data_IF_128253462770
#
_entry.id   IF_128253462770
#
_cell.length_a   1.000
_cell.length_b   1.000
_cell.length_c   1.000
_cell.angle_alpha   90.00
_cell.angle_beta   90.00
_cell.angle_gamma   90.00
#
_symmetry.space_group_name_H-M   'P 1'
#
loop_
_entity.id
_entity.type
_entity.pdbx_description
1 polymer ?
#
# COMPACT_ATOMS: atom_id res chain seq x y z
N UNK A 1 13.42 15.52 -4.39
CA UNK A 1 12.60 14.16 -5.06
C UNK A 1 11.03 14.68 -5.04
N UNK A 2 10.43 15.15 -4.08
CA UNK A 2 9.35 15.66 -3.90
C UNK A 2 8.51 16.38 -5.04
N UNK A 3 9.54 17.14 -4.83
CA UNK A 3 9.24 18.61 -6.50
C UNK A 3 8.95 17.65 -7.60
N UNK A 4 9.85 16.19 -8.31
CA UNK A 4 9.86 15.76 -9.38
C UNK A 4 8.24 15.08 -9.03
N UNK A 5 7.84 14.53 -8.46
CA UNK A 5 6.85 13.56 -8.34
C UNK A 5 5.35 14.30 -7.83
N UNK A 6 5.71 15.71 -7.64
CA UNK A 6 4.60 16.50 -8.18
C UNK A 6 4.27 17.28 -9.41
N UNK A 7 5.45 17.37 -9.55
CA UNK A 7 5.35 17.79 -11.32
C UNK A 7 5.10 16.95 -12.32
N UNK A 8 5.28 15.22 -12.12
CA UNK A 8 5.32 13.92 -12.85
C UNK A 8 3.77 14.28 -12.42
N UNK A 9 3.24 14.16 -11.54
CA UNK A 9 1.89 13.82 -11.26
C UNK A 9 0.89 14.77 -12.05
N UNK A 10 0.99 16.41 -12.05
CA UNK A 10 0.49 17.52 -12.38
C UNK A 10 0.38 17.04 -13.87
N UNK A 11 1.62 16.97 -14.55
CA UNK A 11 1.65 16.72 -16.16
C UNK A 11 1.11 15.71 -16.40
N UNK A 12 1.41 13.97 -16.20
CA UNK A 12 0.14 13.16 -16.18
C UNK A 12 -1.50 13.23 -16.23
N UNK A 13 -1.36 14.23 -14.42
CA UNK A 13 -2.72 14.07 -14.86
C UNK A 13 -3.24 14.90 -15.85
N UNK A 14 -3.16 16.06 -16.43
CA UNK A 14 -3.17 17.06 -17.42
C UNK A 14 -3.18 16.63 -18.66
N UNK A 15 -2.95 15.52 -18.79
CA UNK A 15 -2.35 14.34 -20.08
C UNK A 15 -3.35 13.62 -20.03
N UNK A 16 -3.81 13.03 -19.06
CA UNK A 16 -4.78 12.08 -18.83
C UNK A 16 -6.27 12.43 -19.07
N UNK A 17 -6.23 13.80 -18.78
CA UNK A 17 -7.59 14.39 -18.84
C UNK A 17 -8.15 14.79 -19.94
N UNK A 18 -6.62 15.41 -20.86
CA UNK A 18 -6.72 15.55 -22.30
C UNK A 18 -7.40 14.72 -23.15
N UNK A 19 -6.73 13.54 -22.43
CA UNK A 19 -6.89 12.39 -23.39
C UNK A 19 -8.48 11.52 -23.57
N UNK A 20 -8.84 11.81 -22.03
CA UNK A 20 -10.59 11.50 -21.85
C UNK A 20 -11.19 11.89 -22.59
N UNK A 21 -10.88 13.55 -22.58
CA UNK A 21 -12.03 14.23 -23.74
C UNK A 21 -11.45 14.42 -25.21
N UNK A 22 -10.41 13.62 -25.48
CA UNK A 22 -10.55 12.96 -26.81
C UNK A 22 -10.94 11.73 -27.07
N UNK A 23 -11.54 11.38 -26.40
CA UNK A 23 -12.43 10.38 -26.18
C UNK A 23 -11.76 9.41 -26.25
N UNK A 24 -10.43 8.65 -25.69
CA UNK A 24 -9.72 7.83 -25.93
C UNK A 24 -10.37 7.22 -24.25
N UNK A 25 -11.33 6.91 -24.00
CA UNK A 25 -12.09 6.33 -22.47
C UNK A 25 -11.32 5.44 -21.91
N UNK A 26 -10.69 4.16 -21.72
CA UNK A 26 -10.01 3.22 -20.76
C UNK A 26 -8.28 3.91 -20.99
N UNK A 27 -8.20 4.13 -22.50
CA UNK A 27 -7.23 4.01 -22.72
C UNK A 27 -6.40 5.74 -22.23
N UNK A 28 -7.32 6.58 -21.54
CA UNK A 28 -6.92 7.74 -21.23
C UNK A 28 -5.68 7.22 -20.03
N UNK A 29 -6.40 6.64 -18.84
CA UNK A 29 -5.43 6.07 -17.81
C UNK A 29 -4.26 5.58 -17.96
N UNK A 30 -4.11 4.06 -19.12
CA UNK A 30 -2.81 3.84 -19.54
C UNK A 30 -2.27 4.92 -20.01
N UNK A 31 -2.26 6.36 -20.68
CA UNK A 31 -1.15 6.55 -21.20
C UNK A 31 -0.74 8.18 -20.11
N UNK A 32 -2.12 8.40 -19.14
CA UNK A 32 -1.54 9.06 -17.98
C UNK A 32 -0.55 8.34 -17.17
N UNK A 33 -0.49 6.77 -16.91
CA UNK A 33 0.46 6.40 -16.20
C UNK A 33 1.41 6.25 -16.59
N UNK A 34 1.92 6.13 -18.22
CA UNK A 34 2.94 5.58 -19.37
C UNK A 34 3.57 7.41 -19.18
N UNK A 35 2.92 8.22 -18.96
CA UNK A 35 3.28 9.74 -19.24
C UNK A 35 4.19 9.94 -17.82
N UNK A 36 3.24 9.47 -16.94
CA UNK A 36 3.62 9.87 -15.73
C UNK A 36 5.49 9.21 -15.29
N UNK A 37 5.22 8.18 -15.69
CA UNK A 37 6.45 7.26 -15.60
C UNK A 37 7.30 7.85 -16.19
N UNK A 38 7.41 8.19 -17.64
CA UNK A 38 8.32 8.56 -18.38
C UNK A 38 8.70 10.09 -17.44
N UNK A 39 8.40 10.81 -17.56
CA UNK A 39 8.59 12.02 -16.98
C UNK A 39 9.55 11.90 -15.45
N UNK A 40 9.09 10.78 -14.33
CA UNK A 40 9.58 10.43 -13.71
C UNK A 40 10.94 9.87 -13.43
N UNK A 41 11.07 8.95 -14.23
CA UNK A 41 12.49 8.51 -15.11
C UNK A 41 13.39 9.50 -15.41
N UNK A 42 12.85 10.41 -16.54
CA UNK A 42 13.36 11.25 -17.14
C UNK A 42 13.88 12.04 -16.15
N UNK A 43 12.59 12.66 -15.39
CA UNK A 43 13.34 13.56 -14.07
C UNK A 43 14.72 13.20 -13.42
N UNK A 44 14.24 11.96 -12.65
CA UNK A 44 15.05 11.41 -12.03
C UNK A 44 16.55 11.05 -12.45
N UNK A 45 16.92 10.82 -13.47
CA UNK A 45 18.35 10.55 -14.26
C UNK A 45 18.74 12.17 -14.48
N UNK A 46 17.87 13.39 -14.79
CA UNK A 46 18.50 14.65 -14.67
C UNK A 46 18.66 15.14 -13.54
N UNK A 47 18.47 14.66 -12.83
CA UNK A 47 18.33 15.93 -10.75
C UNK A 47 19.43 14.74 -10.43
N UNK A 48 19.58 13.53 -10.75
CA UNK A 48 21.22 12.66 -10.14
C UNK A 48 22.17 12.49 -11.03
N UNK A 49 21.97 13.06 -12.32
CA UNK A 49 23.31 13.39 -13.47
C UNK A 49 23.84 11.63 -13.31
N UNK A 50 22.93 10.83 -13.41
CA UNK A 50 23.61 9.10 -13.00
C UNK A 50 23.05 8.57 -14.32
N UNK A 51 23.98 7.88 -15.43
CA UNK A 51 23.93 7.25 -16.74
C UNK A 51 24.15 5.50 -16.15
N UNK A 52 23.36 4.81 -16.67
CA UNK A 52 23.89 3.37 -16.37
C UNK A 52 24.63 3.10 -17.48
N UNK A 53 26.10 2.72 -16.62
CA UNK A 53 26.96 1.95 -17.56
C UNK A 53 26.31 0.23 -18.06
N UNK A 54 26.74 0.25 -19.30
CA UNK A 54 26.23 -0.85 -20.27
C UNK A 54 27.42 -2.08 -19.95
N UNK A 55 27.77 -2.40 -18.83
CA UNK A 55 28.81 -3.47 -18.38
C UNK A 55 28.14 -4.53 -17.88
N UNK A 56 27.84 -5.81 -18.59
CA UNK A 56 26.97 -6.99 -18.44
C UNK A 56 28.15 -7.86 -17.48
N UNK A 57 27.99 -7.88 -16.24
CA UNK A 57 28.80 -8.93 -15.40
C UNK A 57 27.89 -10.04 -15.04
N UNK A 58 28.71 -11.28 -16.05
CA UNK A 58 27.98 -12.87 -15.55
C UNK A 58 28.08 -13.11 -13.73
N UNK A 59 29.34 -12.29 -13.26
CA UNK A 59 29.73 -12.59 -11.63
C UNK A 59 28.32 -11.98 -10.86
N UNK A 60 28.38 -10.82 -11.26
CA UNK A 60 27.57 -10.27 -10.61
C UNK A 60 25.99 -10.37 -11.01
N UNK A 61 25.71 -10.93 -12.51
CA UNK A 61 24.34 -11.97 -12.19
C UNK A 61 23.97 -13.51 -11.62
N UNK A 62 24.75 -14.06 -11.61
CA UNK A 62 24.53 -15.19 -10.55
C UNK A 62 24.79 -14.50 -9.32
N UNK A 63 25.57 -13.61 -8.60
CA UNK A 63 25.24 -13.48 -7.13
C UNK A 63 24.03 -12.33 -6.70
N UNK A 64 23.33 -11.92 -7.47
CA UNK A 64 22.10 -11.42 -7.70
C UNK A 64 21.17 -12.02 -7.76
N UNK A 65 21.17 -13.12 -8.82
CA UNK A 65 19.63 -13.97 -9.12
C UNK A 65 20.34 -14.93 -8.15
N UNK A 66 20.78 -15.05 -6.98
CA UNK A 66 20.71 -16.22 -6.61
C UNK A 66 19.61 -15.98 -4.88
N UNK A 67 20.18 -14.47 -4.58
CA UNK A 67 19.60 -13.71 -3.71
C UNK A 67 18.44 -13.37 -4.02
N UNK A 68 18.01 -12.93 -4.99
CA UNK A 68 17.02 -12.46 -5.63
C UNK A 68 15.86 -13.27 -6.22
N UNK A 69 16.42 -14.55 -6.57
CA UNK A 69 15.36 -15.43 -6.47
C UNK A 69 14.41 -16.23 -5.37
N UNK A 70 15.49 -16.52 -4.87
CA UNK A 70 14.81 -16.29 -2.62
C UNK A 70 13.76 -15.60 -2.54
N UNK A 71 14.00 -13.94 -2.86
CA UNK A 71 13.64 -13.09 -2.44
C UNK A 71 11.90 -12.92 -3.37
N UNK A 72 11.86 -13.42 -4.96
CA UNK A 72 11.04 -13.97 -5.57
C UNK A 72 9.95 -14.68 -4.91
N UNK A 73 10.46 -15.80 -4.64
CA UNK A 73 9.64 -16.42 -4.35
C UNK A 73 8.41 -16.38 -3.28
N UNK A 74 9.74 -15.87 -2.28
CA UNK A 74 8.86 -15.05 -0.72
C UNK A 74 7.64 -14.47 -1.62
N UNK A 75 8.32 -13.18 -2.26
CA UNK A 75 6.72 -12.20 -2.86
C UNK A 75 6.39 -12.82 -3.08
N UNK A 76 6.15 -13.87 -4.33
CA UNK A 76 5.02 -14.77 -5.35
C UNK A 76 4.03 -15.52 -3.91
N UNK A 77 4.65 -15.62 -2.79
CA UNK A 77 4.41 -16.54 -1.82
C UNK A 77 2.65 -15.28 -0.75
N UNK A 78 3.62 -14.50 -0.52
CA UNK A 78 3.12 -13.14 0.08
C UNK A 78 1.79 -12.87 -1.16
N UNK A 79 2.47 -12.42 -2.00
CA UNK A 79 1.22 -11.71 -3.49
C UNK A 79 -0.10 -13.06 -3.46
N UNK A 80 0.51 -14.16 -3.60
CA UNK A 80 -0.84 -15.30 -3.62
C UNK A 80 -1.48 -15.41 -2.63
N UNK A 81 -1.39 -15.38 -0.94
CA UNK A 81 -2.00 -15.29 0.02
C UNK A 81 -2.99 -13.96 0.21
N UNK A 82 -2.11 -13.28 0.14
CA UNK A 82 -2.78 -11.02 0.22
C UNK A 82 -4.22 -11.52 -1.02
N UNK A 83 -4.10 -12.15 -2.34
CA UNK A 83 -5.38 -12.32 -2.98
C UNK A 83 -5.66 -13.43 -3.15
N UNK A 84 -5.44 -14.58 -1.87
CA UNK A 84 -6.56 -15.58 -1.63
C UNK A 84 -7.73 -15.55 -1.36
N UNK A 85 -8.09 -14.31 -1.05
CA UNK A 85 -9.66 -13.82 -0.64
C UNK A 85 -10.53 -13.49 -2.04
N UNK A 86 -9.52 -12.83 -2.53
CA UNK A 86 -10.22 -12.11 -4.16
C UNK A 86 -10.81 -13.38 -4.91
N UNK A 87 -9.38 -14.65 -5.03
CA UNK A 87 -9.58 -15.65 -5.64
C UNK A 87 -11.00 -16.54 -4.99
N UNK A 88 -11.10 -16.34 -4.10
CA UNK A 88 -11.95 -17.58 -3.51
C UNK A 88 -13.24 -16.97 -3.44
N UNK A 89 -13.37 -15.81 -3.13
CA UNK A 89 -14.57 -14.99 -3.57
C UNK A 89 -14.73 -14.80 -5.46
N UNK A 90 -14.15 -15.07 -6.24
CA UNK A 90 -14.20 -14.47 -7.49
C UNK A 90 -14.55 -16.06 -8.22
N UNK A 91 -13.96 -16.92 -7.13
CA UNK A 91 -14.70 -18.13 -7.87
C UNK A 91 -16.00 -19.22 -7.55
N UNK A 92 -16.19 -18.56 -6.37
CA UNK A 92 -17.45 -19.13 -5.13
C UNK A 92 -18.41 -17.96 -5.43
N UNK A 93 -18.21 -16.65 -6.04
CA UNK A 93 -19.68 -15.98 -5.43
C UNK A 93 -19.33 -14.97 -7.26
N UNK A 94 -20.74 -13.75 -7.23
CA UNK A 94 -20.39 -13.19 -8.21
C UNK A 94 -19.37 -12.17 -8.57
N UNK A 95 -19.50 -11.72 -9.38
CA UNK A 95 -18.34 -10.97 -9.91
C UNK A 95 -18.88 -9.35 -9.38
N UNK A 96 -20.08 -9.34 -8.97
CA UNK A 96 -20.93 -8.11 -8.66
C UNK A 96 -20.62 -8.15 -6.40
N UNK A 97 -20.49 -9.19 -6.23
CA UNK A 97 -20.26 -9.74 -4.61
C UNK A 97 -18.51 -9.24 -4.94
N UNK A 98 -17.94 -9.92 -5.41
CA UNK A 98 -16.12 -9.39 -5.52
C UNK A 98 -16.38 -7.71 -5.68
N UNK A 99 -16.65 -7.14 -6.65
CA UNK A 99 -16.43 -5.83 -6.67
C UNK A 99 -17.03 -4.95 -5.34
N UNK A 100 -17.78 -5.32 -4.64
CA UNK A 100 -18.47 -4.94 -3.67
C UNK A 100 -17.75 -4.93 -2.44
N UNK A 101 -16.78 -6.37 -2.38
CA UNK A 101 -15.85 -6.36 -1.02
C UNK A 101 -14.71 -5.96 -1.51
N UNK A 102 -13.97 -5.93 -2.47
CA UNK A 102 -12.55 -5.54 -2.69
C UNK A 102 -13.05 -3.87 -2.53
N UNK A 103 -13.92 -3.09 -3.05
CA UNK A 103 -14.65 -1.65 -2.58
C UNK A 103 -13.97 -1.15 -1.26
N UNK A 104 -15.31 -2.41 -0.10
CA UNK A 104 -15.52 -1.94 0.96
C UNK A 104 -13.71 -2.17 1.55
N UNK A 105 -13.33 -3.24 1.05
CA UNK A 105 -11.68 -3.56 1.56
C UNK A 105 -10.74 -2.36 1.47
N UNK A 106 -10.66 -1.56 -0.28
CA UNK A 106 -10.20 -0.51 -0.37
C UNK A 106 -10.30 0.61 0.49
N UNK A 107 -11.77 0.48 0.46
CA UNK A 107 -12.14 1.94 1.68
C UNK A 107 -11.30 1.74 3.16
N UNK A 108 -11.88 0.55 3.73
CA UNK A 108 -11.37 0.45 5.04
C UNK A 108 -10.24 0.55 5.34
N UNK A 109 -8.94 -0.08 4.44
CA UNK A 109 -8.00 -0.55 4.27
C UNK A 109 -6.75 1.01 4.39
N UNK A 110 -7.94 1.83 3.67
CA UNK A 110 -7.00 3.28 3.60
C UNK A 110 -6.97 4.21 4.67
N UNK A 111 -7.56 4.30 5.67
CA UNK A 111 -7.29 4.79 7.28
C UNK A 111 -6.02 3.96 7.73
N UNK A 112 -6.68 2.75 7.91
CA UNK A 112 -5.02 1.84 8.70
C UNK A 112 -4.00 1.45 7.79
N UNK A 113 -4.00 1.58 6.63
CA UNK A 113 -2.74 1.44 5.84
C UNK A 113 -1.86 3.16 5.95
N UNK A 114 -2.17 3.92 5.99
CA UNK A 114 -1.37 5.09 6.18
C UNK A 114 -1.46 5.58 7.34
N UNK A 115 -2.17 4.79 8.30
CA UNK A 115 -1.30 5.29 9.67
C UNK A 115 -0.50 4.31 10.02
N UNK A 116 -0.51 3.11 9.65
CA UNK A 116 0.57 2.17 9.63
C UNK A 116 1.44 2.81 9.09
N UNK A 117 1.72 2.67 7.79
CA UNK A 117 2.98 3.83 7.16
C UNK A 117 3.70 4.93 7.87
N UNK A 118 2.88 5.94 8.53
CA UNK A 118 3.30 6.94 9.15
C UNK A 118 4.02 6.40 11.05
N UNK A 119 3.54 5.49 11.17
CA UNK A 119 3.81 4.67 12.54
C UNK A 119 5.17 4.20 12.12
N UNK A 120 5.29 3.13 10.71
CA UNK A 120 6.28 2.52 10.85
C UNK A 120 7.34 3.11 10.23
N UNK A 121 6.82 4.12 9.78
CA UNK A 121 8.32 5.37 9.37
C UNK A 121 9.26 5.66 10.34
N UNK A 122 8.53 6.01 11.73
CA UNK A 122 8.58 6.50 12.83
C UNK A 122 9.63 5.19 13.87
N UNK A 123 8.90 4.27 13.98
CA UNK A 123 9.08 2.93 14.58
C UNK A 123 10.36 2.18 14.41
N UNK A 124 10.11 1.76 12.72
CA UNK A 124 11.68 1.69 12.62
C UNK A 124 12.91 2.25 12.85
N UNK A 125 13.50 2.89 12.82
CA UNK A 125 14.27 3.81 12.80
C UNK A 125 14.83 4.22 14.17
N UNK A 126 13.84 4.17 14.57
CA UNK A 126 13.66 4.32 16.60
C UNK A 126 14.24 2.65 16.99
N UNK A 127 13.74 1.54 16.56
CA UNK A 127 14.12 1.03 17.04
C UNK A 127 15.31 -0.07 16.88
N UNK A 128 15.74 0.04 15.47
CA UNK A 128 17.03 0.41 14.70
C UNK A 128 18.11 0.99 15.91
N UNK A 129 17.92 1.87 15.99
CA UNK A 129 19.18 2.76 17.52
C UNK A 129 19.08 1.76 18.56
N UNK A 130 18.06 1.39 18.84
CA UNK A 130 18.34 0.68 20.25
C UNK A 130 18.38 -0.98 20.05
N UNK A 131 18.70 -1.43 18.52
CA UNK A 131 18.41 -3.30 18.55
C UNK A 131 19.62 -3.87 19.62
N UNK A 132 20.44 -3.22 20.02
CA UNK A 132 21.55 -3.70 21.39
C UNK A 132 21.42 -3.74 22.42
N UNK A 133 20.41 -3.57 22.86
CA UNK A 133 19.65 -3.30 24.17
C UNK A 133 18.28 -4.11 24.21
N UNK A 134 18.22 -5.45 24.33
CA UNK A 134 17.21 -6.16 24.75
C UNK A 134 15.51 -5.32 25.68
N UNK A 135 16.34 -4.75 26.62
CA UNK A 135 15.22 -4.12 27.84
C UNK A 135 14.61 -2.82 27.07
N UNK A 136 15.39 -2.12 26.88
CA UNK A 136 14.88 -0.56 26.10
C UNK A 136 14.14 -1.10 25.12
N UNK A 137 14.42 -1.99 23.78
CA UNK A 137 13.58 -2.87 22.63
C UNK A 137 12.17 -2.87 23.51
N UNK A 138 12.13 -3.45 24.34
CA UNK A 138 11.04 -4.48 24.84
C UNK A 138 9.83 -3.17 24.80
N UNK A 139 10.42 -2.49 25.65
CA UNK A 139 9.59 -1.56 26.64
C UNK A 139 9.10 -0.09 25.68
N UNK A 140 10.14 0.22 24.32
CA UNK A 140 9.56 1.05 23.40
C UNK A 140 8.55 0.17 22.21
N UNK A 141 9.20 -1.07 22.18
CA UNK A 141 8.15 -1.65 21.31
C UNK A 141 6.89 -2.20 21.83
N UNK A 142 6.42 -2.24 22.97
CA UNK A 142 5.78 -2.22 23.65
C UNK A 142 4.71 -0.57 23.58
N UNK A 143 5.17 0.22 24.08
CA UNK A 143 5.13 1.33 23.73
C UNK A 143 4.19 1.53 22.41
N UNK A 144 5.17 1.64 21.25
CA UNK A 144 4.73 1.46 20.33
C UNK A 144 3.18 0.62 19.69
N UNK A 145 3.50 -0.29 20.20
CA UNK A 145 1.87 -1.11 20.03
C UNK A 145 0.65 -0.68 21.18
N UNK A 146 1.00 0.06 21.96
CA UNK A 146 -0.01 0.89 22.73
C UNK A 146 -0.26 1.59 21.94
N UNK A 147 0.19 2.86 21.35
CA UNK A 147 -0.08 3.79 20.99
C UNK A 147 -0.85 3.73 19.39
N UNK A 148 -0.35 2.62 18.75
CA UNK A 148 -0.55 2.16 18.05
C UNK A 148 -2.48 1.56 18.14
N UNK A 149 -2.57 0.99 18.80
CA UNK A 149 -3.90 0.46 19.24
C UNK A 149 -4.72 1.05 19.41
N UNK A 150 -4.07 2.24 20.17
CA UNK A 150 -4.96 3.55 21.38
C UNK A 150 -5.81 4.59 19.99
N UNK A 151 -4.57 4.66 19.05
CA UNK A 151 -5.32 4.82 17.45
C UNK A 151 -5.81 4.63 16.62
N UNK A 152 -5.34 3.69 16.19
CA UNK A 152 -5.92 2.86 15.22
C UNK A 152 -7.65 2.08 15.69
N UNK A 153 -7.83 1.71 16.83
CA UNK A 153 -9.20 1.15 17.41
C UNK A 153 -10.10 1.44 17.50
N UNK A 154 -10.04 2.87 17.89
CA UNK A 154 -11.49 3.44 17.91
C UNK A 154 -11.44 4.29 16.67
N UNK A 155 -10.62 4.69 16.03
CA UNK A 155 -10.47 4.49 14.12
C UNK A 155 -11.28 4.45 13.87
N UNK A 156 -10.99 2.79 13.42
CA UNK A 156 -11.64 1.47 13.09
C UNK A 156 -12.95 1.11 13.65
N UNK A 157 -13.37 1.69 14.65
CA UNK A 157 -14.41 1.39 15.60
C UNK A 157 -15.35 2.48 14.74
N UNK A 158 -15.34 3.91 14.78
CA UNK A 158 -15.84 5.09 14.50
C UNK A 158 -15.93 4.36 13.36
N UNK A 159 -15.32 4.65 12.28
CA UNK A 159 -15.47 3.97 10.99
C UNK A 159 -16.52 3.02 10.80
N UNK A 160 -16.10 1.85 11.42
CA UNK A 160 -17.24 0.75 11.42
C UNK A 160 -18.83 1.33 11.58
N UNK A 161 -18.57 2.02 12.50
CA UNK A 161 -20.61 2.39 13.33
C UNK A 161 -21.03 3.60 12.64
N UNK A 162 -20.20 4.23 11.32
CA UNK A 162 -20.32 5.60 10.36
C UNK A 162 -20.25 4.92 9.17
N UNK A 163 -20.52 3.67 9.05
CA UNK A 163 -20.12 2.48 7.62
C UNK A 163 -21.49 3.43 6.47
N UNK A 164 -22.35 3.28 7.17
CA UNK A 164 -23.69 3.76 6.02
C UNK A 164 -23.48 4.98 5.64
N UNK A 165 -23.86 5.81 6.63
CA UNK A 165 -23.30 7.69 6.33
C UNK A 165 -22.37 7.76 5.76
N UNK A 166 -21.08 7.16 5.69
CA UNK A 166 -20.23 7.64 5.12
C UNK A 166 -19.75 7.14 3.73
N UNK A 167 -20.87 6.10 3.12
CA UNK A 167 -20.75 5.34 2.15
C UNK A 167 -21.75 6.08 1.29
N UNK A 168 -23.19 6.23 2.39
CA UNK A 168 -23.74 7.39 1.11
C UNK A 168 -23.27 8.59 0.91
N UNK A 169 -22.68 9.32 1.45
CA UNK A 169 -21.92 10.37 1.89
C UNK A 169 -20.66 10.38 0.09
N UNK A 170 -19.94 9.64 0.59
CA UNK A 170 -18.05 9.69 -0.35
C UNK A 170 -18.63 8.63 -1.31
N UNK A 171 -19.21 7.40 -1.45
CA UNK A 171 -19.36 6.49 -2.50
C UNK A 171 -20.32 6.28 -3.64
N UNK A 172 -22.05 7.45 -2.72
CA UNK A 172 -23.25 7.21 -3.35
C UNK A 172 -23.69 5.71 -2.80
N UNK A 173 -25.34 5.63 -3.14
CA UNK A 173 -26.25 5.03 -2.56
C UNK A 173 -26.15 3.86 -3.23
N UNK A 174 -25.42 3.80 -4.40
CA UNK A 174 -25.26 2.40 -5.12
C UNK A 174 -24.22 1.41 -4.61
N UNK A 175 -23.60 1.92 -3.40
CA UNK A 175 -22.48 1.26 -2.50
C UNK A 175 -23.07 1.20 -1.26
N UNK A 176 -24.49 0.91 -1.66
CA UNK A 176 -24.81 0.75 0.41
C UNK A 176 -24.51 -0.95 0.15
N UNK A 177 -24.67 -1.65 -0.23
CA UNK A 177 -24.51 -2.98 -0.43
C UNK A 177 -22.91 -4.06 -0.12
N UNK A 178 -22.37 -2.59 0.19
CA UNK A 178 -20.83 -2.85 0.11
C UNK A 178 -20.83 -2.78 2.63
N UNK A 179 -22.18 -2.18 2.99
CA UNK A 179 -21.53 -1.56 4.17
C UNK A 179 -21.17 -3.11 4.76
N UNK A 180 -21.93 -3.27 4.89
CA UNK A 180 -21.89 -5.30 5.95
C UNK A 180 -20.09 -5.74 5.53
N UNK A 181 -19.95 -5.77 4.54
CA UNK A 181 -18.80 -6.31 3.90
C UNK A 181 -17.41 -5.10 4.85
N UNK A 182 -17.85 -3.78 4.69
CA UNK A 182 -16.77 -2.84 5.09
C UNK A 182 -16.98 -3.01 6.61
N UNK A 183 -17.91 -3.12 7.09
CA UNK A 183 -17.91 -3.03 8.78
C UNK A 183 -16.94 -4.55 9.03
N UNK A 184 -17.19 -5.37 8.76
CA UNK A 184 -16.33 -6.83 9.18
C UNK A 184 -14.94 -6.74 8.58
N UNK A 185 -14.54 -6.07 7.07
CA UNK A 185 -13.15 -5.62 6.74
C UNK A 185 -12.47 -4.60 7.86
N UNK A 186 -12.92 -3.82 8.66
CA UNK A 186 -12.84 -2.67 9.36
C UNK A 186 -11.83 -3.17 10.51
N UNK A 187 -13.11 -4.10 11.41
CA UNK A 187 -13.00 -5.06 12.65
C UNK A 187 -10.65 -6.17 12.14
N UNK A 188 -11.05 -6.44 11.10
CA UNK A 188 -10.24 -6.95 10.45
C UNK A 188 -8.47 -5.93 10.45
N UNK A 189 -8.65 -4.54 9.90
CA UNK A 189 -7.54 -3.74 9.43
C UNK A 189 -7.20 -3.34 10.98
N UNK A 190 -8.15 -3.74 12.37
CA UNK A 190 -7.54 -3.00 13.33
C UNK A 190 -6.11 -3.72 13.66
N UNK A 191 -5.96 -4.67 13.42
CA UNK A 191 -4.73 -5.59 13.93
C UNK A 191 -3.84 -5.66 13.10
N UNK A 192 -4.05 -4.88 11.56
CA UNK A 192 -3.05 -4.52 10.61
C UNK A 192 -1.56 -3.54 10.96
N UNK A 193 -1.78 -2.68 12.34
CA UNK A 193 -0.54 -2.06 12.88
C UNK A 193 0.33 -2.95 13.58
N UNK A 194 -0.40 -3.86 14.44
CA UNK A 194 0.26 -4.63 15.25
C UNK A 194 0.94 -5.28 14.71
N UNK A 195 0.58 -6.12 13.35
CA UNK A 195 1.45 -7.13 12.58
C UNK A 195 2.67 -6.10 11.49
N UNK A 196 2.47 -5.21 11.32
CA UNK A 196 3.38 -4.12 10.74
C UNK A 196 4.63 -4.06 11.40
N UNK A 197 4.23 -3.44 12.83
CA UNK A 197 5.04 -3.32 14.12
C UNK A 197 5.95 -4.96 14.51
N UNK A 198 5.41 -5.82 14.40
CA UNK A 198 5.76 -6.86 14.45
C UNK A 198 7.05 -6.97 13.45
N UNK A 199 6.69 -7.26 12.47
CA UNK A 199 7.33 -7.48 11.17
C UNK A 199 8.83 -6.04 10.96
N UNK A 200 8.57 -5.14 11.57
CA UNK A 200 9.63 -4.55 11.58
C UNK A 200 10.58 -4.68 12.63
N UNK A 201 9.88 -5.45 13.96
CA UNK A 201 10.79 -5.98 14.98
C UNK A 201 11.72 -7.37 14.45
N UNK A 202 11.20 -8.37 13.51
CA UNK A 202 11.57 -9.35 13.13
C UNK A 202 13.12 -8.63 11.77
N UNK A 203 13.05 -7.96 11.32
CA UNK A 203 13.35 -7.39 10.48
C UNK A 203 14.69 -6.41 11.11
N UNK A 204 14.59 -6.23 12.13
CA UNK A 204 15.85 -5.43 12.67
C UNK A 204 16.86 -6.56 13.86
N UNK A 205 15.82 -7.63 14.45
CA UNK A 205 16.75 -8.65 14.68
C UNK A 205 17.59 -9.81 13.68
#
# INVERSE_FOLDING_TARGET
>A
MSRLLLVSCVISGIVGVSAAYMGCGVWSLVVQNIVGTIIGIGGGIWCVRWYPKTHFSMQSFKELFGFSSRLLVSRLLVVLYDNMQTVVIGKFFSATQLGLFNRAQSTAAFPSSNLTSILSGVSFPVLSKIQDNDIKLAVNYRKMLRLSAFVVFPLMVGLAATAESFVKFVLTEKWMSAVPYMQVVCFAMMWYPIHSINMNLLQIK
#
